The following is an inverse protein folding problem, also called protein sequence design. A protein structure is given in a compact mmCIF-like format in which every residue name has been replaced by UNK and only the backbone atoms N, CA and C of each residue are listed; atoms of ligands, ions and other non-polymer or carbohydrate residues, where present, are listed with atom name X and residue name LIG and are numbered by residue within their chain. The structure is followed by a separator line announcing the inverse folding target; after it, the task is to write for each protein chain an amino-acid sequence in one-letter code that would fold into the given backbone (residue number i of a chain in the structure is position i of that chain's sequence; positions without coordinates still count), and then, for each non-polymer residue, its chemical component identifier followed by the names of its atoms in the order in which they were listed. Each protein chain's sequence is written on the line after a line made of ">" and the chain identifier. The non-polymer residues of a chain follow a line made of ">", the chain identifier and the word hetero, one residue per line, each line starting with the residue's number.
data_IF_931605458611
#
_entry.id   IF_931605458611
#
_cell.length_a   1.000
_cell.length_b   1.000
_cell.length_c   1.000
_cell.angle_alpha   90.00
_cell.angle_beta   90.00
_cell.angle_gamma   90.00
#
_symmetry.space_group_name_H-M   'P 1'
#
loop_
_entity.id
_entity.type
_entity.pdbx_description
1 polymer ?
#
# COMPACT_ATOMS: atom_id res chain seq x y z
N UNK A 1 50.99 -5.83 11.19
CA UNK A 1 50.75 -6.30 12.68
C UNK A 1 50.90 -7.43 13.08
N UNK A 2 51.95 -6.73 14.38
CA UNK A 2 52.55 -7.68 15.40
C UNK A 2 51.60 -8.68 15.73
N UNK A 3 52.10 -10.09 16.12
CA UNK A 3 51.45 -10.66 16.40
C UNK A 3 50.65 -10.56 18.10
N UNK A 4 51.18 -9.72 19.14
CA UNK A 4 50.49 -9.51 20.06
C UNK A 4 49.32 -8.75 20.25
N UNK A 5 49.10 -7.86 18.81
CA UNK A 5 47.82 -6.86 18.79
C UNK A 5 46.74 -7.46 18.26
N UNK A 6 46.61 -9.06 17.92
CA UNK A 6 45.80 -9.78 17.88
C UNK A 6 45.09 -11.00 18.57
N UNK A 7 45.36 -10.79 19.89
CA UNK A 7 44.84 -11.50 20.86
C UNK A 7 43.54 -10.76 21.28
N UNK A 8 43.70 -9.38 21.54
CA UNK A 8 42.50 -8.79 21.98
C UNK A 8 41.69 -8.94 21.01
N UNK A 9 41.75 -8.57 19.63
CA UNK A 9 40.30 -8.58 18.49
C UNK A 9 40.20 -9.97 18.56
N UNK A 10 41.25 -11.16 18.83
CA UNK A 10 40.24 -12.46 19.09
C UNK A 10 39.49 -12.52 20.40
N UNK A 11 39.60 -11.81 21.75
CA UNK A 11 38.80 -12.28 22.56
C UNK A 11 37.57 -11.44 22.23
N UNK A 12 37.68 -9.96 21.77
CA UNK A 12 36.73 -9.06 21.25
C UNK A 12 35.52 -10.04 20.21
N UNK A 13 36.16 -11.05 19.16
CA UNK A 13 35.74 -11.68 18.28
C UNK A 13 34.55 -12.59 19.02
N UNK A 14 35.50 -13.30 20.10
CA UNK A 14 34.52 -14.68 20.30
C UNK A 14 33.72 -13.88 21.86
N UNK A 15 33.49 -13.05 22.20
CA UNK A 15 32.53 -12.10 22.76
C UNK A 15 31.43 -11.82 22.50
N UNK A 16 31.64 -11.10 20.71
CA UNK A 16 30.52 -10.69 19.60
C UNK A 16 29.70 -12.30 19.40
N UNK A 17 30.75 -13.36 19.19
CA UNK A 17 29.71 -14.40 18.65
C UNK A 17 29.04 -15.43 19.81
N UNK A 18 29.36 -14.86 21.37
CA UNK A 18 29.06 -15.51 22.31
C UNK A 18 27.58 -14.42 22.10
N UNK A 19 27.25 -12.93 22.27
CA UNK A 19 26.32 -12.04 22.27
C UNK A 19 25.49 -12.56 21.19
N UNK A 20 25.89 -12.77 20.13
CA UNK A 20 25.28 -13.45 18.73
C UNK A 20 24.56 -14.31 18.99
N UNK A 21 25.12 -15.54 19.87
CA UNK A 21 24.18 -16.55 20.09
C UNK A 21 23.19 -16.90 20.74
N UNK A 22 23.18 -15.97 21.76
CA UNK A 22 22.08 -15.38 22.91
C UNK A 22 21.06 -14.46 22.01
N UNK A 23 21.41 -13.55 21.08
CA UNK A 23 20.10 -13.06 20.86
C UNK A 23 19.58 -13.67 19.64
N UNK A 24 20.12 -14.37 18.63
CA UNK A 24 19.75 -15.34 17.70
C UNK A 24 19.18 -16.79 18.66
N UNK A 25 19.41 -16.95 19.74
CA UNK A 25 19.02 -18.23 20.07
C UNK A 25 17.32 -18.41 19.95
N UNK A 26 16.77 -17.13 20.46
CA UNK A 26 14.82 -17.62 20.09
C UNK A 26 14.68 -17.92 18.66
N UNK A 27 15.06 -17.39 17.80
CA UNK A 27 15.05 -17.59 16.13
C UNK A 27 15.77 -19.33 15.87
N UNK A 28 16.61 -19.40 16.52
CA UNK A 28 17.01 -20.55 15.90
C UNK A 28 16.26 -21.98 16.99
N UNK A 29 16.24 -21.74 17.96
CA UNK A 29 15.13 -22.44 18.76
C UNK A 29 13.72 -22.85 17.99
N UNK A 30 13.41 -21.83 17.70
CA UNK A 30 11.52 -22.20 17.44
C UNK A 30 11.56 -21.97 15.77
N UNK A 31 10.86 -22.48 15.58
CA UNK A 31 10.46 -22.29 13.79
C UNK A 31 10.32 -21.11 13.55
N UNK A 32 10.83 -20.16 12.63
CA UNK A 32 10.68 -18.96 12.20
C UNK A 32 9.37 -18.42 11.58
N UNK A 33 8.80 -20.19 10.26
CA UNK A 33 7.44 -19.98 10.53
C UNK A 33 6.25 -20.03 11.78
N UNK A 34 6.33 -20.07 13.11
CA UNK A 34 5.67 -20.48 13.80
C UNK A 34 5.37 -18.98 14.27
N UNK A 35 6.99 -18.10 15.00
CA UNK A 35 7.04 -16.93 14.94
C UNK A 35 6.55 -15.90 13.84
N UNK A 36 6.81 -15.97 12.82
CA UNK A 36 6.51 -15.09 11.84
C UNK A 36 4.79 -15.45 11.49
N UNK A 37 3.74 -16.27 11.74
CA UNK A 37 2.50 -16.54 11.95
C UNK A 37 1.76 -15.35 13.06
N UNK A 38 2.21 -15.40 13.81
CA UNK A 38 1.74 -14.16 14.96
C UNK A 38 1.82 -12.74 14.40
N UNK A 39 2.82 -12.32 13.50
CA UNK A 39 2.81 -11.03 13.35
C UNK A 39 2.61 -10.26 12.35
N UNK A 40 1.63 -8.89 12.30
CA UNK A 40 1.14 -8.25 11.54
C UNK A 40 2.29 -8.34 10.12
N UNK A 41 1.65 -7.99 9.00
CA UNK A 41 2.33 -8.12 7.88
C UNK A 41 3.62 -7.83 7.72
N UNK A 42 3.53 -6.32 8.14
CA UNK A 42 5.13 -5.27 8.45
C UNK A 42 6.25 -6.09 8.65
N UNK A 43 5.57 -6.39 9.92
CA UNK A 43 6.89 -6.86 11.11
C UNK A 43 7.17 -8.59 10.81
N UNK A 44 6.35 -9.47 9.85
CA UNK A 44 6.78 -9.69 8.96
C UNK A 44 7.67 -9.95 8.08
N UNK A 45 7.28 -9.11 7.25
CA UNK A 45 8.27 -8.47 6.20
C UNK A 45 9.90 -8.37 7.19
N UNK A 46 9.87 -7.12 8.10
CA UNK A 46 11.16 -7.09 8.81
C UNK A 46 11.73 -8.23 9.50
N UNK A 47 11.04 -9.02 9.75
CA UNK A 47 11.43 -10.09 10.49
C UNK A 47 12.53 -10.87 9.57
N UNK A 48 11.63 -11.65 8.37
CA UNK A 48 12.83 -12.36 7.53
C UNK A 48 13.92 -11.15 6.92
N UNK A 49 13.81 -10.07 6.53
CA UNK A 49 14.39 -9.47 5.86
C UNK A 49 15.83 -9.74 7.02
N UNK A 50 15.38 -9.21 8.03
CA UNK A 50 17.01 -9.13 9.41
C UNK A 50 16.95 -10.82 9.18
N UNK A 51 16.56 -10.98 9.16
CA UNK A 51 16.99 -12.73 9.29
C UNK A 51 18.01 -12.97 8.37
N UNK A 52 17.14 -12.34 6.91
CA UNK A 52 18.34 -13.07 6.22
C UNK A 52 19.73 -12.23 6.09
N UNK A 53 19.41 -10.79 6.16
CA UNK A 53 20.75 -9.63 6.51
C UNK A 53 21.39 -10.37 7.59
N UNK A 54 21.36 -10.84 8.68
CA UNK A 54 22.21 -11.59 9.85
C UNK A 54 22.72 -12.99 9.18
N UNK A 55 22.16 -14.04 8.40
CA UNK A 55 22.79 -14.95 7.90
C UNK A 55 23.63 -14.58 6.71
N UNK A 56 23.68 -13.79 5.61
CA UNK A 56 24.41 -12.82 4.97
C UNK A 56 25.60 -12.38 5.59
N UNK A 57 25.24 -11.55 6.79
CA UNK A 57 26.50 -11.12 7.39
C UNK A 57 27.38 -12.06 7.56
N UNK A 58 26.59 -12.63 8.74
CA UNK A 58 27.53 -14.09 9.12
C UNK A 58 28.36 -15.12 7.95
N UNK A 59 27.93 -15.44 6.93
CA UNK A 59 28.97 -15.55 5.67
C UNK A 59 29.54 -14.99 5.08
N UNK A 60 29.49 -13.49 5.22
CA UNK A 60 30.61 -12.38 4.31
C UNK A 60 31.61 -12.45 5.76
N UNK A 61 31.38 -12.62 7.30
CA UNK A 61 31.88 -12.68 8.46
C UNK A 61 33.13 -13.64 7.94
N UNK A 62 32.72 -15.13 8.01
CA UNK A 62 33.38 -16.71 7.94
C UNK A 62 34.14 -16.43 6.74
N UNK A 63 34.09 -15.48 5.33
CA UNK A 63 34.65 -15.72 4.26
C UNK A 63 36.09 -14.90 4.66
N UNK A 64 35.74 -13.37 5.02
CA UNK A 64 36.91 -12.77 5.68
C UNK A 64 37.45 -13.48 6.84
N UNK A 65 37.07 -14.59 7.53
CA UNK A 65 38.15 -15.12 8.69
C UNK A 65 39.08 -16.33 7.77
N UNK A 66 37.80 -16.52 6.74
CA UNK A 66 38.75 -17.68 5.72
C UNK A 66 40.19 -17.09 4.48
N UNK A 67 40.12 -15.61 4.62
CA UNK A 67 40.96 -14.80 3.57
C UNK A 67 40.41 -15.14 2.35
N UNK A 68 38.80 -15.32 2.16
CA UNK A 68 38.26 -14.74 1.03
C UNK A 68 38.36 -13.41 1.01
N UNK A 69 37.94 -12.77 -0.29
CA UNK A 69 37.88 -11.48 -0.81
C UNK A 69 36.67 -11.76 -0.77
N UNK A 70 35.58 -11.13 0.05
CA UNK A 70 34.28 -11.28 0.29
C UNK A 70 33.43 -9.70 -0.59
N UNK A 71 34.17 -8.62 -1.05
CA UNK A 71 33.72 -8.12 -1.85
C UNK A 71 33.56 -8.92 -3.37
N UNK A 72 34.28 -9.40 -4.09
CA UNK A 72 34.42 -10.48 -5.12
C UNK A 72 33.21 -11.23 -5.11
N UNK A 73 32.95 -12.04 -4.11
CA UNK A 73 31.65 -13.16 -3.73
C UNK A 73 30.44 -12.39 -4.30
N UNK A 74 30.05 -13.80 -4.42
CA UNK A 74 28.50 -13.58 -4.55
C UNK A 74 27.69 -12.81 -3.24
N UNK A 75 28.12 -13.11 -2.61
CA UNK A 75 27.50 -12.87 -0.75
C UNK A 75 27.30 -11.40 -0.86
N UNK A 76 28.29 -10.94 -1.75
CA UNK A 76 27.90 -8.92 -1.70
C UNK A 76 27.06 -8.49 -2.57
N UNK A 77 26.38 -9.16 -3.07
CA UNK A 77 25.61 -9.14 -4.30
C UNK A 77 23.92 -9.19 -3.83
N UNK A 78 24.50 -10.48 -2.76
CA UNK A 78 22.92 -10.62 -2.08
C UNK A 78 22.47 -9.83 -0.37
N UNK A 79 23.81 -9.09 0.21
CA UNK A 79 23.98 -8.23 1.08
C UNK A 79 23.30 -7.01 0.15
N UNK A 80 23.65 -6.58 -1.31
CA UNK A 80 22.99 -5.70 -2.07
C UNK A 80 21.85 -5.72 -2.11
N UNK A 81 20.98 -6.50 -2.57
CA UNK A 81 19.55 -7.01 -2.58
C UNK A 81 18.84 -7.31 -1.18
N UNK A 82 19.31 -7.40 -0.16
CA UNK A 82 18.78 -7.28 1.44
C UNK A 82 18.75 -6.10 1.73
N UNK A 83 19.79 -5.09 1.00
CA UNK A 83 19.73 -3.40 0.99
C UNK A 83 18.03 -2.97 0.64
N UNK A 84 18.10 -3.39 -0.77
CA UNK A 84 17.00 -2.84 -1.54
C UNK A 84 15.52 -3.54 -0.78
N UNK A 85 15.44 -4.60 -0.27
CA UNK A 85 14.34 -4.94 0.44
C UNK A 85 14.34 -3.96 1.91
N UNK A 86 15.35 -3.65 2.26
CA UNK A 86 15.54 -2.57 3.79
C UNK A 86 14.73 -0.91 2.77
N UNK A 87 14.92 -0.53 1.89
CA UNK A 87 14.26 0.50 1.48
C UNK A 87 12.90 0.31 0.91
N UNK A 88 12.76 -0.97 0.47
CA UNK A 88 11.08 -1.26 0.36
C UNK A 88 10.28 -0.90 1.75
N UNK A 89 10.73 -1.67 2.43
CA UNK A 89 9.95 -1.90 3.68
C UNK A 89 10.15 -0.24 4.22
N UNK A 90 11.45 0.72 4.32
CA UNK A 90 11.01 2.17 4.85
C UNK A 90 10.40 2.83 4.25
N UNK A 91 10.00 2.41 2.92
CA UNK A 91 9.63 3.34 1.87
C UNK A 91 7.55 3.16 2.47
N UNK A 92 7.42 1.91 2.48
CA UNK A 92 5.60 1.03 2.93
C UNK A 92 5.69 1.80 4.44
N UNK A 93 6.66 2.26 5.44
CA UNK A 93 6.22 2.56 6.46
C UNK A 93 6.70 4.23 6.49
N UNK A 94 6.95 4.61 5.69
CA UNK A 94 7.35 6.15 5.84
C UNK A 94 5.77 6.95 4.81
N UNK A 95 5.91 6.34 3.92
CA UNK A 95 4.91 6.54 2.97
C UNK A 95 3.24 6.19 3.17
N UNK A 96 2.49 7.58 3.77
CA UNK A 96 0.87 6.70 3.52
C UNK A 96 0.46 6.34 2.29
N UNK A 97 0.00 4.77 2.16
CA UNK A 97 -0.22 4.48 1.16
C UNK A 97 -1.01 5.42 -0.17
N UNK A 98 -0.82 6.19 -0.74
CA UNK A 98 -1.25 6.94 -1.89
C UNK A 98 -1.81 5.85 -2.99
N UNK A 99 -2.89 5.86 -2.17
CA UNK A 99 -4.40 4.71 -2.88
C UNK A 99 -4.33 5.61 -4.62
N UNK A 100 -3.52 4.88 -5.28
CA UNK A 100 -3.75 5.21 -6.67
C UNK A 100 -5.29 5.76 -7.58
N UNK A 101 -5.96 4.51 -7.00
CA UNK A 101 -7.04 4.26 -7.47
C UNK A 101 -7.95 5.15 -6.35
N UNK A 102 -8.41 6.29 -6.12
CA UNK A 102 -9.11 7.24 -5.79
C UNK A 102 -10.46 7.16 -7.44
N UNK A 103 -11.35 6.43 -7.00
CA UNK A 103 -12.46 6.45 -7.61
C UNK A 103 -13.23 7.72 -8.07
N UNK A 104 -13.41 8.59 -9.11
CA UNK A 104 -13.94 9.41 -9.67
C UNK A 104 -15.64 9.04 -9.61
N UNK A 105 -16.14 9.58 -7.81
CA UNK A 105 -17.01 9.46 -7.70
C UNK A 105 -18.76 9.84 -8.53
N UNK A 106 -18.06 11.22 -9.47
CA UNK A 106 -18.90 11.88 -10.33
C UNK A 106 -19.02 10.66 -11.62
N UNK A 107 -18.22 10.27 -11.88
CA UNK A 107 -18.03 9.58 -13.17
C UNK A 107 -18.93 8.39 -12.73
N UNK A 108 -18.36 7.44 -11.53
CA UNK A 108 -19.43 6.64 -11.20
C UNK A 108 -20.53 6.41 -10.70
N UNK A 109 -21.11 7.99 -10.53
CA UNK A 109 -22.67 8.55 -10.34
C UNK A 109 -23.04 8.82 -11.76
N UNK A 110 -21.91 9.05 -12.63
CA UNK A 110 -22.65 9.16 -14.71
C UNK A 110 -23.22 7.97 -14.99
N UNK A 111 -22.47 6.90 -14.82
CA UNK A 111 -22.51 5.49 -14.99
C UNK A 111 -23.90 4.68 -14.53
N UNK A 112 -23.83 5.05 -12.92
CA UNK A 112 -25.32 4.58 -12.04
C UNK A 112 -26.50 5.19 -12.67
N UNK A 113 -26.26 6.67 -13.04
CA UNK A 113 -27.18 7.28 -13.26
C UNK A 113 -28.05 6.69 -14.96
N UNK A 114 -27.03 6.26 -15.67
CA UNK A 114 -27.44 6.21 -16.79
C UNK A 114 -28.02 4.64 -17.08
N UNK A 115 -27.35 4.09 -16.57
CA UNK A 115 -27.57 2.47 -16.22
C UNK A 115 -28.66 2.42 -15.42
N UNK A 116 -29.61 3.17 -15.01
CA UNK A 116 -30.45 3.62 -14.24
C UNK A 116 -31.64 4.32 -14.91
N UNK A 117 -31.40 4.97 -16.36
CA UNK A 117 -32.19 6.02 -16.46
C UNK A 117 -33.08 4.79 -17.78
N UNK A 118 -34.25 5.37 -17.35
CA UNK A 118 -35.48 4.60 -18.01
C UNK A 118 -36.28 4.22 -16.48
N UNK A 119 -36.09 4.21 -15.66
CA UNK A 119 -37.21 3.98 -14.30
C UNK A 119 -37.95 4.96 -13.86
N UNK A 120 -38.37 6.30 -14.70
CA UNK A 120 -38.64 7.59 -14.64
C UNK A 120 -39.98 7.44 -13.84
N UNK A 121 -40.77 6.81 -13.61
CA UNK A 121 -41.72 6.31 -12.36
C UNK A 121 -40.94 6.40 -11.19
N UNK A 122 -39.69 5.46 -10.45
CA UNK A 122 -39.90 5.31 -9.17
C UNK A 122 -38.43 7.00 -9.08
N UNK A 123 -37.84 7.21 -10.08
CA UNK A 123 -37.15 9.00 -9.72
C UNK A 123 -38.24 9.88 -9.85
N UNK A 124 -39.67 9.59 -10.04
CA UNK A 124 -40.67 10.83 -10.37
C UNK A 124 -41.17 10.60 -8.18
N UNK A 125 -41.28 9.16 -7.83
CA UNK A 125 -41.39 8.87 -6.41
C UNK A 125 -40.89 9.46 -5.88
N UNK A 126 -39.27 9.32 -5.73
CA UNK A 126 -37.96 9.62 -5.31
C UNK A 126 -38.14 11.03 -5.05
N UNK A 127 -38.36 11.45 -6.14
CA UNK A 127 -38.57 13.62 -5.94
C UNK A 127 -39.49 13.89 -5.34
N UNK A 128 -40.72 13.25 -5.19
CA UNK A 128 -41.96 13.59 -4.53
C UNK A 128 -41.57 13.43 -3.01
N UNK A 129 -41.16 12.49 -2.48
CA UNK A 129 -40.64 11.97 -1.30
C UNK A 129 -39.99 12.79 -1.12
N UNK A 130 -38.89 12.93 -1.54
CA UNK A 130 -37.82 14.40 -1.11
C UNK A 130 -38.31 15.68 -0.56
N UNK A 131 -39.67 16.06 -2.05
CA UNK A 131 -39.74 17.58 -1.90
C UNK A 131 -40.84 17.62 -0.72
N UNK A 132 -41.38 16.38 -0.43
CA UNK A 132 -42.61 16.26 0.78
C UNK A 132 -41.57 16.26 1.80
N UNK A 133 -40.63 15.37 2.09
CA UNK A 133 -40.05 15.36 3.95
C UNK A 133 -39.16 16.89 3.96
N UNK A 134 -38.71 17.49 2.92
CA UNK A 134 -38.19 18.56 2.95
C UNK A 134 -39.28 20.18 3.29
N UNK A 135 -40.21 20.05 2.63
CA UNK A 135 -40.89 20.76 3.06
C UNK A 135 -42.00 20.69 4.46
N UNK A 136 -41.85 19.22 4.82
CA UNK A 136 -42.51 19.29 6.38
C UNK A 136 -41.18 19.46 7.10
N UNK A 137 -39.62 19.30 6.46
CA UNK A 137 -38.74 19.46 7.68
C UNK A 137 -38.79 21.17 7.65
N UNK A 138 -38.77 21.91 6.40
CA UNK A 138 -38.71 23.61 7.20
C UNK A 138 -40.26 24.04 7.45
N UNK A 139 -41.42 23.46 7.54
CA UNK A 139 -42.61 23.78 8.28
C UNK A 139 -42.22 23.20 9.61
N UNK A 140 -41.29 22.37 10.28
CA UNK A 140 -41.09 21.76 11.75
C UNK A 140 -40.38 22.88 11.94
N UNK A 141 -39.10 23.58 11.13
CA UNK A 141 -37.95 23.98 11.28
C UNK A 141 -38.50 25.52 11.34
N UNK A 142 -40.01 25.96 10.68
CA UNK A 142 -40.20 27.15 10.89
C UNK A 142 -41.12 27.44 12.19
N UNK A 143 -42.18 26.45 12.62
CA UNK A 143 -42.41 25.89 14.05
C UNK A 143 -41.25 26.20 14.90
N UNK A 144 -40.85 25.86 14.70
CA UNK A 144 -39.26 25.81 16.61
C UNK A 144 -39.08 27.33 16.40
N UNK A 145 -38.56 27.79 15.09
CA UNK A 145 -38.42 29.22 15.01
C UNK A 145 -39.60 30.08 15.49
N UNK A 146 -40.89 29.93 15.23
CA UNK A 146 -41.94 30.60 15.52
C UNK A 146 -42.11 30.59 17.21
N UNK A 147 -41.61 29.00 17.65
CA UNK A 147 -41.65 29.16 19.24
C UNK A 147 -40.96 30.11 20.00
N UNK A 148 -39.71 29.62 19.48
CA UNK A 148 -38.67 30.63 19.74
C UNK A 148 -38.31 31.99 20.04
N UNK A 149 -39.25 33.11 19.02
CA UNK A 149 -39.58 33.95 18.87
C UNK A 149 -40.71 34.54 19.33
N UNK A 150 -41.49 33.45 20.47
CA UNK A 150 -43.04 34.05 20.84
C UNK A 150 -42.79 33.68 22.30
N UNK A 151 -41.69 32.71 22.37
CA UNK A 151 -41.44 32.45 24.24
C UNK A 151 -40.06 33.59 24.21
N UNK A 152 -39.74 34.34 23.44
CA UNK A 152 -39.16 36.01 23.68
C UNK A 152 -39.63 36.71 24.29
N UNK A 153 -40.76 37.00 24.54
CA UNK A 153 -41.34 37.78 25.04
C UNK A 153 -42.19 37.64 26.62
N UNK A 154 -41.87 36.58 27.80
CA UNK A 154 -41.72 36.68 29.09
C UNK A 154 -40.54 35.80 29.65
N UNK A 155 -40.10 37.10 30.71
CA UNK A 155 -38.95 36.91 32.03
C UNK A 155 -38.00 36.06 32.15
N UNK A 156 -36.60 36.36 31.90
CA UNK A 156 -36.25 36.18 32.81
C UNK A 156 -36.73 35.26 34.40
N UNK A 157 -36.18 33.82 34.77
CA UNK A 157 -35.72 33.37 36.10
C UNK A 157 -34.51 32.11 35.53
N UNK A 158 -33.78 32.07 35.65
CA UNK A 158 -33.10 30.99 36.36
C UNK A 158 -33.95 29.74 37.43
N UNK A 159 -33.67 28.68 36.91
CA UNK A 159 -33.19 27.55 38.25
C UNK A 159 -32.73 25.96 36.97
N UNK A 160 -31.83 25.67 37.31
CA UNK A 160 -31.91 24.18 37.75
C UNK A 160 -32.22 23.44 38.55
N UNK A 161 -32.81 21.86 38.25
CA UNK A 161 -32.77 20.90 38.73
C UNK A 161 -33.61 19.46 38.39
N UNK A 162 -32.75 18.83 37.24
CA UNK A 162 -33.23 17.37 37.92
C UNK A 162 -34.39 16.55 37.46
N UNK A 163 -34.21 15.46 36.77
CA UNK A 163 -34.70 14.08 37.59
C UNK A 163 -36.25 13.65 37.21
N UNK A 164 -36.72 12.32 36.41
CA UNK A 164 -37.35 11.60 36.28
C UNK A 164 -38.09 11.40 35.72
N UNK A 165 -38.11 10.22 34.63
CA UNK A 165 -38.92 9.38 33.93
C UNK A 165 -40.09 9.78 33.78
N UNK A 166 -40.51 9.65 31.82
CA UNK A 166 -41.83 8.92 31.51
C UNK A 166 -41.22 8.53 29.85
N UNK A 167 -41.69 6.96 29.89
CA UNK A 167 -41.70 6.28 28.89
C UNK A 167 -43.15 6.63 27.78
N UNK A 168 -42.97 6.27 26.41
CA UNK A 168 -44.17 5.68 26.28
C UNK A 168 -43.82 4.42 25.03
N UNK A 169 -43.77 2.97 25.33
CA UNK A 169 -44.34 2.04 24.32
C UNK A 169 -45.58 1.82 24.35
N UNK A 170 -46.03 1.81 23.44
CA UNK A 170 -46.85 0.47 22.66
C UNK A 170 -47.63 0.87 21.69
N UNK A 171 -47.57 -0.32 20.56
CA UNK A 171 -48.33 -1.36 19.96
C UNK A 171 -47.26 -1.76 19.16
N UNK A 172 -47.10 -2.68 19.31
CA UNK A 172 -46.29 -3.70 17.95
C UNK A 172 -48.08 -4.32 17.85
N UNK A 173 -47.64 -4.91 16.06
CA UNK A 173 -48.18 -5.91 15.62
C UNK A 173 -47.68 -6.64 14.40
N UNK A 174 -46.90 -7.84 14.43
CA UNK A 174 -46.99 -8.76 14.03
C UNK A 174 -46.25 -9.27 12.94
N UNK A 175 -44.99 -9.67 12.49
CA UNK A 175 -44.50 -10.25 11.71
C UNK A 175 -44.31 -12.04 11.97
N UNK A 176 -45.18 -12.74 10.82
CA UNK A 176 -44.47 -13.88 10.86
C UNK A 176 -43.71 -14.89 10.38
N UNK A 177 -42.86 -16.22 10.90
CA UNK A 177 -41.88 -16.59 10.04
C UNK A 177 -43.17 -17.59 10.15
N UNK A 178 -43.53 -18.18 8.62
CA UNK A 178 -42.95 -19.99 8.36
C UNK A 178 -41.94 -20.22 7.69
N UNK A 179 -41.01 -21.54 8.25
CA UNK A 179 -40.01 -22.28 7.92
C UNK A 179 -40.95 -23.23 6.69
N UNK A 180 -39.80 -23.45 5.53
CA UNK A 180 -39.97 -24.16 4.73
C UNK A 180 -38.33 -24.65 3.92
N UNK A 181 -38.07 -25.63 4.07
CA UNK A 181 -37.30 -26.01 3.45
C UNK A 181 -36.98 -27.09 1.99
N UNK A 182 -36.56 -26.93 1.35
CA UNK A 182 -36.47 -28.31 0.23
C UNK A 182 -35.27 -27.64 -0.59
N UNK A 183 -33.77 -28.33 -0.75
CA UNK A 183 -33.05 -28.29 -1.99
C UNK A 183 -33.68 -28.92 -3.13
N UNK A 184 -32.62 -29.21 -3.97
CA UNK A 184 -32.28 -28.59 -5.39
C UNK A 184 -32.63 -29.04 -6.87
N UNK A 185 -32.79 -28.74 -7.70
CA UNK A 185 -32.96 -29.48 -9.38
C UNK A 185 -32.67 -28.51 -10.69
N UNK A 186 -31.83 -29.05 -11.48
CA UNK A 186 -30.78 -28.89 -12.34
C UNK A 186 -31.46 -29.20 -13.62
N UNK A 187 -30.62 -28.80 -14.70
CA UNK A 187 -31.12 -28.88 -16.84
C UNK A 187 -31.51 -27.15 -16.72
N UNK A 188 -31.33 -27.05 -18.18
CA UNK A 188 -29.92 -27.23 -18.98
C UNK A 188 -29.66 -26.37 -20.43
N UNK A 189 -28.91 -25.87 -20.79
CA UNK A 189 -28.33 -25.73 -22.32
C UNK A 189 -29.51 -24.76 -23.03
N UNK A 190 -28.97 -23.72 -24.16
CA UNK A 190 -27.93 -23.05 -24.80
C UNK A 190 -28.04 -22.09 -25.72
N UNK A 191 -27.22 -21.63 -26.44
CA UNK A 191 -26.95 -21.12 -27.52
C UNK A 191 -27.15 -19.09 -27.54
N UNK A 192 -26.06 -18.82 -28.55
CA UNK A 192 -25.38 -17.86 -28.83
C UNK A 192 -26.11 -17.46 -30.29
N UNK A 193 -25.93 -16.49 -30.91
CA UNK A 193 -24.53 -15.74 -30.94
C UNK A 193 -25.05 -13.99 -31.35
N UNK A 194 -23.79 -13.42 -30.95
CA UNK A 194 -23.61 -11.76 -31.40
C UNK A 194 -22.22 -11.05 -31.49
N UNK A 195 -21.58 -11.82 -32.33
CA UNK A 195 -20.25 -11.20 -32.77
C UNK A 195 -20.41 -9.43 -33.51
N UNK A 196 -19.99 -8.90 -32.65
CA UNK A 196 -19.36 -7.46 -33.04
C UNK A 196 -18.15 -6.94 -32.35
N UNK A 197 -18.17 -6.91 -31.11
CA UNK A 197 -17.62 -6.06 -29.82
C UNK A 197 -16.36 -6.49 -29.77
N UNK A 198 -15.60 -8.05 -30.05
CA UNK A 198 -14.52 -8.49 -29.82
C UNK A 198 -13.14 -7.97 -30.46
N UNK A 199 -13.26 -7.57 -31.70
CA UNK A 199 -11.91 -7.24 -32.32
C UNK A 199 -11.79 -5.31 -32.26
N UNK A 200 -12.08 -4.61 -31.79
CA UNK A 200 -11.90 -3.26 -31.49
C UNK A 200 -11.06 -3.23 -29.82
N UNK A 201 -11.62 -4.20 -29.01
CA UNK A 201 -10.43 -4.57 -27.80
C UNK A 201 -9.54 -4.94 -27.70
N UNK A 202 -9.23 -6.17 -28.61
CA UNK A 202 -8.17 -6.62 -29.22
C UNK A 202 -6.97 -5.70 -30.25
N UNK A 203 -7.09 -4.24 -30.83
CA UNK A 203 -6.73 -4.03 -31.33
C UNK A 203 -6.04 -2.79 -30.12
N UNK A 204 -6.52 -2.01 -29.41
CA UNK A 204 -6.55 -1.34 -28.06
C UNK A 204 -5.42 -2.07 -27.35
N UNK A 205 -5.71 -3.40 -27.10
CA UNK A 205 -4.84 -3.79 -26.34
C UNK A 205 -3.30 -3.99 -27.10
N UNK A 206 -3.52 -4.15 -28.13
CA UNK A 206 -2.27 -4.30 -29.24
C UNK A 206 -1.14 -3.26 -29.36
N UNK A 207 -1.91 -1.95 -29.36
CA UNK A 207 -1.39 -1.52 -30.13
C UNK A 207 -0.73 -0.60 -28.39
N UNK A 208 -1.39 -0.45 -27.03
CA UNK A 208 -1.17 0.16 -25.86
C UNK A 208 0.31 -0.85 -25.43
N UNK A 209 0.18 -1.94 -25.62
CA UNK A 209 1.60 -2.88 -25.67
C UNK A 209 2.88 -3.07 -26.24
N UNK A 210 2.56 -2.17 -27.51
CA UNK A 210 3.58 -1.64 -28.49
C UNK A 210 4.02 -0.09 -28.07
N UNK A 211 3.59 0.64 -28.15
CA UNK A 211 3.90 1.64 -27.18
C UNK A 211 4.82 1.61 -26.16
N UNK A 212 3.78 0.80 -25.52
CA UNK A 212 4.91 0.39 -24.26
C UNK A 212 6.10 -0.20 -24.14
N UNK A 213 6.56 -1.00 -25.28
CA UNK A 213 7.90 -1.63 -25.58
C UNK A 213 8.34 -0.69 -26.67
N UNK A 214 7.58 0.67 -27.28
CA UNK A 214 9.16 1.50 -28.02
C UNK A 214 9.44 2.38 -26.89
N UNK A 215 8.19 2.83 -25.81
CA UNK A 215 8.65 3.98 -24.73
C UNK A 215 10.21 3.40 -24.06
N UNK A 216 10.23 1.68 -23.43
CA UNK A 216 11.19 1.03 -22.98
C UNK A 216 12.61 0.87 -23.75
N UNK A 217 12.41 0.98 -25.39
CA UNK A 217 13.47 0.78 -25.78
C UNK A 217 13.83 2.03 -25.95
N UNK A 218 13.40 3.43 -25.95
CA UNK A 218 14.12 4.52 -25.88
C UNK A 218 14.58 4.86 -24.38
N UNK A 219 14.30 4.61 -23.43
CA UNK A 219 14.46 4.56 -22.14
C UNK A 219 15.68 3.99 -22.40
N UNK A 220 15.89 2.63 -23.03
CA UNK A 220 17.17 2.11 -22.90
C UNK A 220 18.48 2.33 -23.87
N UNK A 221 18.12 2.79 -24.67
CA UNK A 221 18.90 3.52 -26.06
C UNK A 221 19.63 5.37 -24.98
N UNK A 222 18.50 5.95 -24.42
CA UNK A 222 18.92 7.15 -23.46
C UNK A 222 20.43 6.97 -23.05
N UNK A 223 19.88 5.98 -21.68
CA UNK A 223 20.77 5.29 -20.54
C UNK A 223 22.18 4.98 -21.44
N UNK A 224 22.16 4.30 -22.45
CA UNK A 224 23.41 3.88 -23.12
C UNK A 224 24.42 5.36 -23.53
N UNK A 225 23.43 5.96 -24.09
CA UNK A 225 23.89 7.31 -24.77
C UNK A 225 25.22 8.06 -23.25
N UNK A 226 24.00 8.21 -22.37
CA UNK A 226 24.48 9.23 -20.87
C UNK A 226 25.72 8.18 -20.56
N UNK A 227 25.41 6.80 -20.58
CA UNK A 227 26.98 6.26 -20.30
C UNK A 227 27.91 6.22 -21.29
N UNK A 228 27.99 6.54 -22.46
CA UNK A 228 28.74 6.44 -23.14
C UNK A 228 29.80 7.99 -23.15
N UNK A 229 28.81 8.88 -22.80
CA UNK A 229 28.99 10.38 -22.72
C UNK A 229 29.78 10.69 -21.55
N UNK A 230 29.44 10.03 -20.49
CA UNK A 230 30.03 10.07 -19.20
C UNK A 230 31.55 9.32 -19.33
N UNK A 231 31.63 8.33 -19.82
CA UNK A 231 32.84 7.91 -20.20
C UNK A 231 33.66 8.77 -21.29
N UNK A 232 33.42 9.36 -22.12
CA UNK A 232 33.98 9.97 -22.97
C UNK A 232 34.67 11.46 -22.33
N UNK A 233 33.54 12.23 -21.32
CA UNK A 233 34.05 13.03 -20.84
C UNK A 233 35.27 12.77 -19.63
N UNK A 234 35.07 11.28 -19.25
CA UNK A 234 35.96 10.89 -18.45
C UNK A 234 37.21 10.99 -19.27
N UNK A 235 37.44 10.13 -20.24
CA UNK A 235 38.43 10.02 -20.57
C UNK A 235 39.18 11.22 -20.91
N UNK A 236 38.68 12.21 -21.71
CA UNK A 236 39.56 14.07 -22.01
C UNK A 236 39.68 14.23 -20.48
N UNK A 237 39.29 14.46 -18.98
CA UNK A 237 39.81 14.55 -18.33
C UNK A 237 40.97 13.62 -17.85
N UNK A 238 41.11 12.74 -18.05
CA UNK A 238 42.60 11.75 -18.02
C UNK A 238 43.50 12.55 -18.92
N UNK A 239 43.20 12.48 -20.02
CA UNK A 239 44.04 13.31 -21.30
C UNK A 239 44.36 14.70 -20.50
N UNK A 240 43.71 15.55 -20.18
CA UNK A 240 43.75 17.52 -19.86
C UNK A 240 44.82 17.14 -18.57
N UNK A 241 44.81 15.58 -17.52
CA UNK A 241 45.77 15.69 -16.23
C UNK A 241 47.19 15.37 -17.11
N UNK A 242 46.86 14.45 -18.06
CA UNK A 242 48.14 13.76 -18.27
C UNK A 242 48.86 14.45 -19.29
N UNK A 243 48.22 15.69 -20.50
CA UNK A 243 48.63 17.14 -20.72
C UNK A 243 49.55 17.66 -19.54
N UNK A 244 48.62 18.27 -18.40
CA UNK A 244 49.31 19.16 -17.52
C UNK A 244 50.12 18.64 -16.85
N UNK A 245 50.12 17.12 -16.57
CA UNK A 245 51.57 16.81 -15.78
C UNK A 245 52.80 16.67 -16.42
N UNK A 246 52.79 16.72 -18.42
CA UNK A 246 53.69 16.37 -19.41
C UNK A 246 54.37 17.98 -19.61
N UNK A 247 53.48 18.72 -19.52
CA UNK A 247 53.60 20.36 -19.31
C UNK A 247 54.56 20.92 -18.02
N UNK A 248 54.10 20.28 -16.86
CA UNK A 248 55.07 20.86 -15.64
C UNK A 248 56.56 19.70 -15.47
N UNK A 249 57.39 19.00 -16.25
CA UNK A 249 58.02 18.08 -16.24
C UNK A 249 59.43 18.77 -17.30
N UNK A 250 58.98 19.43 -18.28
CA UNK A 250 60.18 20.21 -19.23
C UNK A 250 60.09 21.96 -18.87
#
# INVERSE_FOLDING_TARGET
>A
MEASDLLPLLDQLDYNVDDLEEVLGPLVNQSLAETSKKLPVLDKAKLNVLTTYALESLIYSYLKLRGVDAKQHPVFRELTRVRQYFDKIKALETEPEERPMTLNKQAAGRFIKHGLAGNERFDLERKEQEAKSKARAQLKAAMIAKQTTESGKSSSQTKLRSSEKANPEDSSDSRDEEKMTVEPASIAEGSEPAQSQHHEKKQKRKAKHEAAKLRKQQESSDKREHKKERRRRKLEKRKERESKQMKAIG
#
